data_IF_189683747795
#
_entry.id   IF_189683747795
#
_cell.length_a   1.000
_cell.length_b   1.000
_cell.length_c   1.000
_cell.angle_alpha   90.00
_cell.angle_beta   90.00
_cell.angle_gamma   90.00
#
_symmetry.space_group_name_H-M   'P 1'
#
loop_
_entity.id
_entity.type
_entity.pdbx_description
1 polymer ?
#
# COMPACT_ATOMS: atom_id res chain seq x y z
N UNK A 1 -1.66 6.27 24.95
CA UNK A 1 -2.48 5.73 24.33
C UNK A 1 -1.89 4.83 23.58
N UNK A 2 -2.92 4.15 23.47
CA UNK A 2 -2.21 2.57 21.85
C UNK A 2 -2.89 3.49 20.66
N UNK A 3 -2.20 4.24 19.76
CA UNK A 3 -2.13 5.05 18.79
C UNK A 3 -2.22 3.63 17.87
N UNK A 4 -3.91 3.40 17.59
CA UNK A 4 -4.12 2.26 16.69
C UNK A 4 -3.77 2.52 15.29
N UNK A 5 -3.49 2.04 14.20
CA UNK A 5 -3.03 2.00 12.73
C UNK A 5 -4.50 2.09 11.67
N UNK A 6 -4.85 3.26 11.22
CA UNK A 6 -5.92 3.56 10.89
C UNK A 6 -5.79 2.83 9.16
N UNK A 7 -4.84 3.28 8.84
CA UNK A 7 -4.46 2.58 7.17
C UNK A 7 -4.21 1.17 7.10
N UNK A 8 -5.39 0.51 5.98
CA UNK A 8 -5.61 -0.67 5.74
C UNK A 8 -6.36 -1.16 7.06
N UNK A 9 -6.65 -1.00 8.04
CA UNK A 9 -7.75 -1.53 8.71
C UNK A 9 -9.08 -0.94 9.48
N UNK A 10 -9.28 0.34 9.09
CA UNK A 10 -10.16 1.22 9.01
C UNK A 10 -10.69 1.45 7.60
N UNK A 11 -11.80 1.41 7.69
CA UNK A 11 -12.79 1.89 6.15
C UNK A 11 -12.16 3.41 6.13
N UNK A 12 -12.05 3.57 4.95
CA UNK A 12 -12.02 5.18 4.04
C UNK A 12 -10.99 5.26 2.77
N UNK A 13 -10.87 6.59 2.77
CA UNK A 13 -10.54 6.96 1.44
C UNK A 13 -8.85 7.68 1.95
N UNK A 14 -7.89 7.03 0.91
CA UNK A 14 -6.24 7.40 1.16
C UNK A 14 -5.68 7.50 0.46
N UNK A 15 -4.70 8.92 0.52
CA UNK A 15 -4.00 9.45 -1.25
C UNK A 15 -2.43 9.27 -0.57
N UNK A 16 -2.35 9.33 -1.90
CA UNK A 16 -0.43 9.41 -1.57
C UNK A 16 0.24 9.78 -2.88
N UNK A 17 1.40 10.18 -2.65
CA UNK A 17 2.29 10.36 -3.28
C UNK A 17 3.26 9.97 -3.22
N UNK A 18 4.54 10.02 -4.51
CA UNK A 18 6.32 10.05 -3.59
C UNK A 18 6.78 9.57 -5.16
N UNK A 19 7.40 9.09 -5.11
CA UNK A 19 8.93 8.73 -6.42
C UNK A 19 9.05 6.95 -6.31
N UNK A 20 9.23 6.69 -7.50
CA UNK A 20 9.99 5.49 -7.95
C UNK A 20 11.22 5.20 -8.74
N UNK A 21 11.94 4.36 -7.86
CA UNK A 21 13.38 5.00 -8.27
C UNK A 21 13.84 3.03 -8.76
N UNK A 22 14.58 3.39 -9.76
CA UNK A 22 15.15 1.50 -10.28
C UNK A 22 17.00 2.17 -9.84
N UNK A 23 17.29 0.84 -9.36
CA UNK A 23 18.87 0.40 -9.00
C UNK A 23 19.62 0.84 -10.06
N UNK A 24 19.61 0.26 -11.22
CA UNK A 24 20.21 0.70 -12.25
C UNK A 24 20.33 2.29 -13.37
N UNK A 25 19.37 2.94 -12.79
CA UNK A 25 19.59 4.20 -13.54
C UNK A 25 19.30 5.21 -12.68
N UNK A 26 19.16 6.46 -12.60
CA UNK A 26 19.58 8.00 -11.77
C UNK A 26 17.72 8.40 -12.10
N UNK A 27 17.18 7.91 -12.94
CA UNK A 27 15.72 8.50 -12.82
C UNK A 27 14.69 7.98 -12.13
N UNK A 28 13.61 8.76 -11.83
CA UNK A 28 13.03 8.54 -10.96
C UNK A 28 11.15 9.23 -11.82
N UNK A 29 10.69 8.39 -11.64
CA UNK A 29 9.22 8.44 -11.71
C UNK A 29 8.18 9.13 -10.54
N UNK A 30 7.67 10.39 -10.63
CA UNK A 30 7.09 10.75 -9.96
C UNK A 30 5.53 9.48 -9.82
N UNK A 31 4.88 9.12 -9.03
CA UNK A 31 3.27 8.76 -8.87
C UNK A 31 2.19 9.30 -7.83
N UNK A 32 1.20 8.79 -8.03
CA UNK A 32 0.24 8.90 -7.06
C UNK A 32 -0.61 8.09 -7.03
N UNK A 33 -1.11 7.74 -5.59
CA UNK A 33 -2.10 6.39 -5.45
C UNK A 33 -3.16 7.01 -4.54
N UNK A 34 -4.20 6.41 -4.81
CA UNK A 34 -5.47 6.48 -3.79
C UNK A 34 -6.07 4.51 -3.77
N UNK A 35 -6.25 5.20 -2.48
CA UNK A 35 -7.12 3.36 -1.64
C UNK A 35 -8.32 3.98 -1.33
N UNK A 36 -9.20 3.00 -1.75
CA UNK A 36 -10.43 2.67 -1.31
C UNK A 36 -10.49 1.74 0.04
N UNK A 37 -10.76 1.68 1.13
CA UNK A 37 -10.90 0.86 2.16
C UNK A 37 -12.05 0.39 3.03
N UNK A 38 -12.91 -0.80 2.62
CA UNK A 38 -14.23 -0.95 3.17
C UNK A 38 -13.85 -2.66 3.92
N UNK A 39 -14.60 -2.71 4.69
CA UNK A 39 -15.16 -3.57 5.43
C UNK A 39 -15.70 -4.68 5.06
N UNK A 40 -15.98 -5.90 4.83
CA UNK A 40 -16.36 -6.73 3.99
C UNK A 40 -17.54 -7.40 5.60
N UNK A 41 -19.11 -6.93 4.60
CA UNK A 41 -20.42 -6.92 6.49
C UNK A 41 -20.25 -8.14 7.31
N UNK A 42 -20.01 -9.31 6.52
CA UNK A 42 -19.66 -11.08 6.73
C UNK A 42 -18.38 -11.42 7.31
N UNK A 43 -17.29 -10.66 7.31
CA UNK A 43 -16.18 -11.12 7.77
C UNK A 43 -15.35 -9.95 8.42
N UNK A 44 -13.87 -10.16 9.18
CA UNK A 44 -13.01 -9.36 9.58
C UNK A 44 -12.17 -9.18 8.26
N UNK A 45 -12.15 -9.38 7.42
CA UNK A 45 -11.68 -9.10 6.01
C UNK A 45 -12.02 -7.41 5.96
N UNK A 46 -10.51 -7.08 4.90
CA UNK A 46 -10.57 -5.75 4.37
C UNK A 46 -10.58 -5.82 3.38
N UNK A 47 -10.72 -5.27 2.67
CA UNK A 47 -11.01 -5.17 0.70
C UNK A 47 -10.75 -3.79 0.85
N UNK A 48 -9.24 -3.58 0.25
CA UNK A 48 -8.67 -2.41 -0.32
C UNK A 48 -8.66 -1.96 -1.99
N UNK A 49 -8.95 -1.25 -2.77
CA UNK A 49 -8.37 -1.11 -3.89
C UNK A 49 -7.50 0.22 -3.94
N UNK A 50 -6.67 -0.10 -4.71
CA UNK A 50 -5.29 1.00 -4.93
C UNK A 50 -5.27 1.38 -6.16
N UNK A 51 -5.48 2.20 -6.82
CA UNK A 51 -5.04 2.85 -7.89
C UNK A 51 -3.67 3.65 -7.66
N UNK A 52 -2.86 3.38 -8.57
CA UNK A 52 -1.82 3.93 -8.86
C UNK A 52 -1.31 4.91 -10.31
N UNK A 53 -1.20 5.96 -10.57
CA UNK A 53 -0.92 6.72 -11.25
C UNK A 53 0.43 7.29 -11.54
N UNK A 54 1.26 7.15 -12.49
CA UNK A 54 2.39 7.15 -12.87
C UNK A 54 2.64 8.83 -14.02
N UNK A 55 3.57 9.42 -13.33
CA UNK A 55 3.71 10.45 -14.59
C UNK A 55 4.29 10.28 -15.49
N UNK A 56 3.84 10.82 -16.64
CA UNK A 56 3.77 10.41 -17.98
C UNK A 56 3.86 8.40 -18.59
N UNK A 57 3.69 7.95 -17.63
CA UNK A 57 2.43 6.72 -18.49
C UNK A 57 1.33 7.27 -18.53
N UNK A 58 0.58 6.06 -19.64
CA UNK A 58 -0.82 6.37 -20.00
C UNK A 58 -1.64 5.68 -19.37
N UNK A 59 -1.37 4.48 -18.87
CA UNK A 59 -1.79 3.08 -17.73
C UNK A 59 -1.56 3.86 -16.50
N UNK A 60 -3.18 3.65 -15.97
CA UNK A 60 -3.18 3.16 -14.81
C UNK A 60 -3.03 2.13 -13.80
N UNK A 61 -2.49 1.85 -12.98
CA UNK A 61 -2.47 0.55 -12.50
C UNK A 61 -3.21 0.03 -10.74
N UNK A 62 -4.27 -0.49 -11.34
CA UNK A 62 -5.43 -0.80 -10.27
C UNK A 62 -4.74 -2.27 -9.42
N UNK A 63 -4.30 -2.23 -8.06
CA UNK A 63 -4.69 -3.10 -7.44
C UNK A 63 -5.19 -4.05 -6.33
N UNK A 64 -5.96 -4.51 -6.24
CA UNK A 64 -6.94 -5.42 -5.34
C UNK A 64 -6.32 -6.07 -3.99
N UNK A 65 -6.46 -5.55 -3.04
CA UNK A 65 -5.92 -6.10 -1.75
C UNK A 65 -6.80 -7.00 -0.93
N UNK A 66 -6.22 -8.01 -0.26
CA UNK A 66 -7.87 -8.23 1.11
C UNK A 66 -6.73 -8.61 1.85
N UNK A 67 -7.28 -7.70 3.40
CA UNK A 67 -6.27 -8.05 4.23
C UNK A 67 -7.08 -8.85 5.30
N UNK A 68 -6.26 -9.75 6.56
CA UNK A 68 -7.00 -10.04 7.23
C UNK A 68 -6.09 -10.72 8.71
N UNK A 69 -6.50 -10.06 9.54
CA UNK A 69 -6.05 -10.04 10.70
C UNK A 69 -5.62 -11.51 11.80
N UNK A 70 -4.86 -12.03 11.83
CA UNK A 70 -4.35 -13.37 12.30
C UNK A 70 -3.90 -13.11 13.81
N UNK A 71 -3.50 -12.17 14.04
CA UNK A 71 -3.64 -11.86 15.06
C UNK A 71 -3.15 -10.70 16.15
N UNK A 72 -3.11 -9.65 17.31
CA UNK A 72 -2.74 -8.43 17.59
C UNK A 72 -1.90 -7.63 16.72
N UNK A 73 -0.76 -8.34 16.19
CA UNK A 73 0.57 -7.70 15.70
C UNK A 73 0.66 -8.24 13.61
N UNK A 74 -0.11 -9.31 13.90
CA UNK A 74 0.07 -10.16 12.18
C UNK A 74 -1.27 -9.99 11.65
N UNK A 75 -0.88 -10.01 10.39
CA UNK A 75 -1.90 -10.51 9.32
C UNK A 75 -1.63 -10.92 8.03
N UNK A 76 -2.64 -11.53 7.27
CA UNK A 76 -2.48 -11.84 6.19
C UNK A 76 -2.72 -10.78 4.73
N UNK A 77 -1.86 -10.79 3.88
CA UNK A 77 -2.09 -10.44 2.47
C UNK A 77 -2.46 -10.47 1.51
N UNK A 78 -3.55 -10.54 0.30
CA UNK A 78 -3.31 -11.39 -0.73
C UNK A 78 -3.27 -9.81 -1.58
N UNK A 79 -2.48 -9.93 -2.55
CA UNK A 79 -2.63 -8.97 -3.78
C UNK A 79 -3.05 -9.46 -5.14
N UNK A 80 -4.28 -8.62 -5.86
CA UNK A 80 -4.49 -9.28 -7.17
C UNK A 80 -4.78 -7.99 -8.20
N UNK A 81 -3.99 -8.05 -9.25
CA UNK A 81 -3.68 -6.76 -10.52
C UNK A 81 -3.32 -8.14 -11.62
N UNK A 82 -3.56 -7.22 -13.18
CA UNK A 82 -3.74 -7.48 -14.30
C UNK A 82 -2.32 -7.77 -14.63
N UNK A 83 -0.93 -7.52 -13.88
CA UNK A 83 -0.07 -7.56 -14.40
C UNK A 83 0.82 -8.76 -13.75
N UNK A 84 0.66 -8.96 -12.22
CA UNK A 84 1.19 -10.12 -11.73
C UNK A 84 0.28 -11.03 -11.25
N UNK A 85 -1.16 -11.22 -11.59
CA UNK A 85 -1.91 -12.14 -11.06
C UNK A 85 -2.31 -11.56 -9.81
N UNK A 86 -2.47 -13.69 -8.76
CA UNK A 86 -2.27 -13.40 -7.55
C UNK A 86 -1.41 -13.39 -6.64
N UNK A 87 -1.29 -12.58 -6.04
CA UNK A 87 -0.03 -12.83 -4.86
C UNK A 87 -0.40 -12.75 -3.39
N UNK A 88 0.20 -13.61 -3.10
CA UNK A 88 0.11 -14.22 -1.45
C UNK A 88 1.26 -13.21 0.03
N UNK A 89 0.99 -13.03 0.88
CA UNK A 89 2.00 -12.42 1.25
C UNK A 89 1.24 -12.07 3.09
N UNK A 90 2.54 -12.07 3.89
CA UNK A 90 2.23 -11.60 5.15
C UNK A 90 2.68 -10.17 5.81
N UNK A 91 1.99 -10.04 6.48
CA UNK A 91 2.43 -8.40 7.36
C UNK A 91 2.36 -8.19 8.80
N UNK A 92 3.02 -7.39 9.27
CA UNK A 92 3.36 -7.10 10.75
C UNK A 92 2.85 -5.26 11.19
N UNK A 93 2.74 -5.46 12.30
CA UNK A 93 1.81 -4.39 12.49
C UNK A 93 2.53 -4.19 14.32
N UNK A 94 3.08 -2.74 14.31
CA UNK A 94 3.37 -2.38 15.78
C UNK A 94 2.83 -1.11 16.33
N UNK A 95 3.53 -0.40 17.24
CA UNK A 95 2.69 0.93 17.27
C UNK A 95 3.09 2.28 16.40
N UNK A 96 4.24 1.79 15.75
CA UNK A 96 4.47 3.05 15.03
C UNK A 96 4.66 2.43 13.01
N UNK A 97 4.66 1.01 13.28
CA UNK A 97 4.71 0.53 11.81
C UNK A 97 3.72 -0.64 11.02
N UNK A 98 3.25 -0.32 9.72
CA UNK A 98 2.73 -1.48 9.30
C UNK A 98 4.18 -1.76 7.65
N UNK A 99 3.91 -3.10 8.33
CA UNK A 99 4.97 -3.74 7.35
C UNK A 99 4.41 -5.03 7.07
N UNK A 100 4.55 -5.27 5.12
CA UNK A 100 4.23 -6.29 4.56
C UNK A 100 5.44 -7.21 3.96
N UNK A 101 5.52 -8.25 3.55
CA UNK A 101 6.11 -8.63 2.34
C UNK A 101 5.57 -9.39 1.56
N UNK A 102 5.92 -9.94 0.06
CA UNK A 102 5.10 -10.61 -0.60
C UNK A 102 6.32 -11.76 -1.28
N UNK A 103 6.08 -12.97 -1.01
CA UNK A 103 7.06 -14.34 -1.07
C UNK A 103 6.73 -15.54 -1.81
N UNK A 104 6.97 -14.78 -3.50
CA UNK A 104 6.19 -15.92 -4.40
C UNK A 104 7.62 -16.63 -5.23
N UNK A 105 6.81 -17.77 -5.23
CA UNK A 105 7.90 -18.93 -5.84
C UNK A 105 9.16 -18.80 -7.37
N UNK A 106 8.36 -17.62 -7.65
CA UNK A 106 8.26 -17.44 -9.49
C UNK A 106 8.39 -16.30 -9.51
N UNK A 107 9.24 -14.94 -9.09
CA UNK A 107 10.13 -13.89 -9.80
C UNK A 107 9.89 -12.43 -9.47
N UNK A 108 8.76 -12.35 -8.09
CA UNK A 108 8.69 -11.49 -7.54
C UNK A 108 8.93 -11.43 -6.27
N UNK A 109 9.79 -10.63 -5.41
CA UNK A 109 9.79 -10.78 -4.03
C UNK A 109 10.26 -8.91 -3.80
N UNK A 110 9.58 -9.04 -2.52
CA UNK A 110 9.55 -7.65 -1.88
C UNK A 110 8.67 -7.00 -0.94
N UNK A 111 8.76 -5.85 -0.54
CA UNK A 111 8.48 -5.57 1.06
C UNK A 111 7.70 -4.65 0.89
N UNK A 112 6.91 -3.97 1.42
CA UNK A 112 6.35 -2.31 2.03
C UNK A 112 6.24 -2.17 3.21
N UNK A 113 6.86 -0.52 4.07
CA UNK A 113 7.26 -0.64 5.31
C UNK A 113 6.46 0.77 5.18
N UNK A 114 5.07 1.16 5.97
CA UNK A 114 4.35 2.36 6.39
C UNK A 114 4.97 2.95 7.66
N UNK A 115 5.66 4.07 8.01
CA UNK A 115 5.92 4.50 9.21
C UNK A 115 4.67 5.68 9.67
N UNK A 116 4.13 4.98 10.46
CA UNK A 116 3.43 6.24 11.20
C UNK A 116 3.56 7.21 11.20
N UNK A 117 3.04 8.85 10.91
CA UNK A 117 3.89 10.20 11.51
C UNK A 117 3.06 10.70 12.98
N UNK A 118 3.76 11.59 13.72
CA UNK A 118 2.68 12.63 14.57
C UNK A 118 1.43 12.90 14.37
N UNK A 119 1.28 13.68 12.93
CA UNK A 119 0.34 14.15 12.30
C UNK A 119 -1.13 13.28 11.37
N UNK A 120 -0.60 11.84 11.66
CA UNK A 120 -1.55 10.63 11.33
C UNK A 120 -0.89 10.40 9.98
N UNK A 121 -0.20 10.60 9.44
CA UNK A 121 0.10 10.28 7.60
C UNK A 121 1.46 9.23 7.89
N UNK A 122 1.24 8.55 7.00
CA UNK A 122 2.42 7.14 6.73
C UNK A 122 3.35 7.85 6.21
N UNK A 123 4.91 7.30 6.36
CA UNK A 123 5.84 7.58 5.40
C UNK A 123 6.05 6.47 4.81
N UNK A 124 5.97 6.01 3.28
CA UNK A 124 5.78 5.03 2.68
C UNK A 124 7.39 4.51 2.14
N UNK A 125 7.56 3.09 2.43
CA UNK A 125 9.16 2.62 1.62
C UNK A 125 8.51 1.52 1.28
N UNK A 126 9.58 0.67 -0.10
CA UNK A 126 8.97 -0.16 -0.82
C UNK A 126 10.34 -0.62 -1.62
N UNK A 127 10.14 -1.92 -1.21
CA UNK A 127 11.63 -2.78 -2.06
C UNK A 127 10.72 -3.65 -2.85
N UNK A 128 11.06 -3.90 -4.28
CA UNK A 128 10.73 -5.00 -4.94
C UNK A 128 11.51 -5.27 -6.17
N UNK A 129 11.92 -6.35 -6.43
CA UNK A 129 13.48 -7.11 -7.01
C UNK A 129 12.34 -8.17 -8.22
N UNK A 130 12.77 -7.95 -9.47
CA UNK A 130 12.70 -8.53 -10.91
C UNK A 130 13.94 -9.66 -10.73
N UNK A 131 13.36 -10.57 -11.80
CA UNK A 131 14.36 -11.43 -11.95
C UNK A 131 15.84 -11.52 -12.98
N UNK A 132 16.24 -10.28 -13.47
CA UNK A 132 17.02 -9.24 -13.82
C UNK A 132 18.04 -8.64 -12.71
N UNK A 133 17.39 -8.75 -11.66
CA UNK A 133 18.24 -7.74 -10.36
C UNK A 133 18.25 -6.34 -10.50
N UNK A 134 17.10 -5.83 -11.15
CA UNK A 134 16.58 -4.85 -11.28
C UNK A 134 15.57 -4.86 -9.92
N UNK A 135 16.17 -3.18 -9.03
CA UNK A 135 15.29 -3.00 -7.81
C UNK A 135 14.55 -1.68 -8.11
N UNK A 136 13.09 -1.85 -7.88
CA UNK A 136 12.55 -0.81 -7.84
C UNK A 136 12.51 0.08 -6.23
N UNK A 137 12.54 0.63 -6.14
CA UNK A 137 12.75 1.34 -4.87
C UNK A 137 11.63 2.66 -5.17
N UNK A 138 10.61 2.18 -3.76
CA UNK A 138 9.60 3.59 -3.74
C UNK A 138 9.66 4.21 -2.64
N UNK A 139 9.92 5.54 -2.61
CA UNK A 139 9.73 6.45 -1.52
C UNK A 139 8.31 6.99 -1.52
N UNK A 140 7.73 7.42 -0.29
CA UNK A 140 6.43 8.43 -0.48
C UNK A 140 5.72 8.46 0.93
N UNK A 141 4.38 9.32 0.66
CA UNK A 141 3.42 9.44 1.52
C UNK A 141 1.91 9.22 1.50
N UNK A 142 1.28 8.56 2.54
CA UNK A 142 0.31 8.10 2.29
C UNK A 142 -0.76 8.99 3.16
N UNK A 143 -1.67 9.42 2.94
CA UNK A 143 -2.52 10.71 4.32
C UNK A 143 -4.17 10.17 3.96
N UNK A 144 -4.62 10.29 4.34
CA UNK A 144 -6.64 10.18 4.83
C UNK A 144 -6.76 10.73 4.00
N UNK A 145 -7.61 10.75 3.39
CA UNK A 145 -8.73 11.81 2.67
C UNK A 145 -9.80 12.61 3.41
N UNK A 146 -9.60 13.57 3.87
CA UNK A 146 -10.20 14.42 4.17
C UNK A 146 -11.84 14.56 3.73
N UNK A 147 -13.42 13.89 4.05
CA UNK A 147 -14.33 14.02 3.74
C UNK A 147 -14.72 15.39 3.50
N UNK A 148 -15.45 15.58 2.53
CA UNK A 148 -15.36 16.69 1.43
C UNK A 148 -16.92 17.25 2.49
N UNK A 149 -16.52 18.36 3.02
CA UNK A 149 -17.56 18.66 3.32
C UNK A 149 -18.12 19.34 2.85
N UNK A 150 -18.88 18.86 2.04
CA UNK A 150 -20.42 19.91 1.05
C UNK A 150 -20.91 20.48 1.82
N UNK A 151 -20.72 22.08 2.34
CA UNK A 151 -21.62 22.99 2.25
C UNK A 151 -22.33 23.12 1.34
N UNK A 152 -23.45 22.59 1.92
CA UNK A 152 -24.96 22.92 0.76
C UNK A 152 -25.66 24.02 1.38
N UNK A 153 -25.32 25.32 0.34
CA UNK A 153 -25.36 26.28 0.10
C UNK A 153 -27.41 26.44 0.36
#
# INVERSE_FOLDING_TARGET
MDQKHDFIFSPGRWIGEGRISFSSSRDHLRFYTSWWIEKEEKSDVMRCQQQVEMQGAENIVCNQFLIKKTSADKFNIQLENELLGLVEGSGVIDSQTIAWEFRNNINTEGFEVYELQENGDYMLHAEYSSPDQFRTIIDGRIWKKSPIVTQDE
#
